data_IF_431363157007
#
_entry.id   IF_431363157007
#
_cell.length_a   1.000
_cell.length_b   1.000
_cell.length_c   1.000
_cell.angle_alpha   90.00
_cell.angle_beta   90.00
_cell.angle_gamma   90.00
#
_symmetry.space_group_name_H-M   'P 1'
#
loop_
_entity.id
_entity.type
_entity.pdbx_description
1 polymer ?
#
# COMPACT_ATOMS: atom_id res chain seq x y z
N UNK A 1 -21.14 14.66 -21.50
CA UNK A 1 -20.62 13.50 -20.63
C UNK A 1 -18.69 13.83 -20.90
N UNK A 2 -18.62 14.21 -19.37
CA UNK A 2 -17.10 14.65 -19.08
C UNK A 2 -16.26 12.87 -18.74
N UNK A 3 -15.54 13.14 -19.52
CA UNK A 3 -15.23 11.53 -19.83
C UNK A 3 -14.16 11.73 -18.66
N UNK A 4 -14.25 10.43 -17.24
CA UNK A 4 -13.55 10.69 -15.96
C UNK A 4 -12.08 10.06 -16.45
N UNK A 5 -11.10 10.89 -16.08
CA UNK A 5 -9.49 10.94 -15.85
C UNK A 5 -9.33 10.20 -14.81
N UNK A 6 -9.94 9.95 -13.97
CA UNK A 6 -9.59 9.05 -12.55
C UNK A 6 -9.31 8.12 -13.09
N UNK A 7 -8.59 7.49 -14.09
CA UNK A 7 -8.09 6.04 -14.48
C UNK A 7 -6.77 6.51 -15.03
N UNK A 8 -6.36 7.53 -15.98
CA UNK A 8 -5.27 8.20 -16.66
C UNK A 8 -4.65 8.83 -16.17
N UNK A 9 -3.84 8.24 -14.78
CA UNK A 9 -3.12 9.00 -13.85
C UNK A 9 -2.54 8.45 -12.58
N UNK A 10 -1.17 8.23 -12.53
CA UNK A 10 -0.51 7.34 -12.24
C UNK A 10 0.13 5.95 -12.51
N UNK A 11 1.20 5.82 -12.72
CA UNK A 11 1.69 4.11 -13.07
C UNK A 11 2.47 4.04 -11.59
N UNK A 12 2.20 3.00 -11.28
CA UNK A 12 2.79 2.90 -10.70
C UNK A 12 4.43 1.80 -10.69
N UNK A 13 5.12 2.13 -10.05
CA UNK A 13 6.45 2.22 -10.57
C UNK A 13 7.47 1.00 -9.48
N UNK A 14 6.62 1.08 -8.63
CA UNK A 14 7.06 -0.06 -7.75
C UNK A 14 5.77 -0.66 -7.06
N UNK A 15 6.18 -2.09 -6.37
CA UNK A 15 5.27 -2.77 -6.09
C UNK A 15 5.92 -3.72 -5.24
N UNK A 16 5.42 -3.61 -3.79
CA UNK A 16 6.36 -4.75 -2.64
C UNK A 16 4.73 -5.54 -2.21
N UNK A 17 4.78 -6.90 -2.14
CA UNK A 17 4.17 -7.37 -1.26
C UNK A 17 4.48 -8.78 0.01
N UNK A 18 4.24 -8.00 1.13
CA UNK A 18 4.55 -9.09 2.28
C UNK A 18 3.11 -9.90 2.87
N UNK A 19 3.56 -11.18 1.75
CA UNK A 19 1.83 -12.15 2.08
C UNK A 19 1.68 -12.57 3.74
N UNK A 20 2.60 -13.24 4.38
CA UNK A 20 2.15 -13.59 5.49
C UNK A 20 2.11 -12.62 6.01
N UNK A 21 3.05 -11.02 6.42
CA UNK A 21 2.13 -10.43 7.00
C UNK A 21 0.96 -9.38 6.73
N UNK A 22 0.36 -9.98 5.68
CA UNK A 22 -0.68 -8.94 4.78
C UNK A 22 -0.18 -7.75 4.66
N UNK A 23 0.91 -6.96 3.73
CA UNK A 23 1.32 -5.86 3.26
C UNK A 23 1.60 -5.75 1.59
N UNK A 24 1.00 -4.52 2.03
CA UNK A 24 1.16 -4.18 0.31
C UNK A 24 1.66 -2.36 0.36
N UNK A 25 2.72 -2.26 -0.29
CA UNK A 25 3.65 -1.05 -0.56
C UNK A 25 3.80 -0.91 -2.26
N UNK A 26 2.59 0.38 -2.17
CA UNK A 26 2.49 0.37 -3.90
C UNK A 26 3.21 2.17 -3.58
N UNK A 27 4.10 1.90 -4.44
CA UNK A 27 4.61 3.50 -5.26
C UNK A 27 4.06 3.67 -6.41
N UNK A 28 3.41 5.05 -6.77
CA UNK A 28 2.98 5.66 -8.20
C UNK A 28 4.06 6.77 -8.01
N UNK A 29 4.29 7.63 -9.72
CA UNK A 29 4.51 8.53 -10.05
C UNK A 29 3.58 8.93 -10.61
N UNK A 30 3.29 10.18 -10.18
CA UNK A 30 1.78 10.76 -10.59
C UNK A 30 2.13 12.17 -11.49
N UNK A 31 2.36 12.15 -12.86
CA UNK A 31 2.50 13.67 -13.50
C UNK A 31 1.46 14.25 -13.93
N UNK A 32 0.24 13.70 -13.51
CA UNK A 32 -1.25 14.14 -14.34
C UNK A 32 -1.56 16.00 -14.19
N UNK A 33 -0.87 16.58 -12.82
CA UNK A 33 -1.27 18.04 -12.45
C UNK A 33 -0.25 18.46 -12.39
N UNK A 34 0.69 18.15 -12.37
CA UNK A 34 2.65 18.48 -11.59
C UNK A 34 3.04 18.02 -12.92
N UNK A 35 4.01 18.81 -14.09
CA UNK A 35 4.92 18.28 -14.78
C UNK A 35 6.48 18.12 -13.95
N UNK A 36 6.70 18.68 -12.94
CA UNK A 36 8.05 18.13 -12.34
C UNK A 36 7.36 16.27 -11.45
N UNK A 37 6.09 16.02 -11.15
CA UNK A 37 5.53 14.97 -11.12
C UNK A 37 5.95 14.64 -9.33
N UNK A 38 5.51 13.65 -8.73
CA UNK A 38 5.40 13.51 -7.72
C UNK A 38 5.12 11.96 -7.21
N UNK A 39 6.31 11.68 -6.26
CA UNK A 39 6.34 9.91 -5.79
C UNK A 39 5.11 10.27 -4.66
N UNK A 40 4.04 8.78 -4.77
CA UNK A 40 3.27 8.96 -3.93
C UNK A 40 3.38 7.34 -3.43
N UNK A 41 3.77 7.34 -2.45
CA UNK A 41 4.34 5.86 -1.62
C UNK A 41 2.60 5.69 -0.82
N UNK A 42 2.14 4.44 -1.60
CA UNK A 42 0.82 3.61 -0.10
C UNK A 42 1.12 2.52 0.58
N UNK A 43 1.58 2.43 1.74
CA UNK A 43 1.08 1.16 2.42
C UNK A 43 0.02 0.32 2.87
N UNK A 44 -0.77 -0.44 2.65
CA UNK A 44 -2.05 -1.32 3.02
C UNK A 44 -1.90 -2.20 3.46
N UNK A 45 -2.63 -2.71 4.56
CA UNK A 45 -2.34 -3.77 5.61
C UNK A 45 -4.00 -4.54 5.09
N UNK A 46 -3.71 -5.57 5.08
CA UNK A 46 -5.24 -7.00 4.45
C UNK A 46 -5.08 -7.62 5.95
N UNK A 47 -6.40 -7.14 7.03
CA UNK A 47 -6.75 -8.15 8.10
C UNK A 47 -6.81 -9.39 7.75
N UNK A 48 -6.71 -10.18 8.47
CA UNK A 48 -7.16 -11.81 7.79
C UNK A 48 -8.74 -12.19 8.44
N UNK A 49 -8.88 -12.23 7.20
CA UNK A 49 -10.69 -13.14 7.21
C UNK A 49 -11.22 -13.59 8.53
N UNK A 50 -11.88 -13.20 9.15
CA UNK A 50 -12.60 -14.12 10.37
C UNK A 50 -13.82 -15.27 9.70
N UNK A 51 -13.61 -16.16 10.82
CA UNK A 51 -14.35 -17.15 10.24
C UNK A 51 -16.16 -16.64 11.60
N UNK A 52 -17.40 -17.46 11.51
CA UNK A 52 -17.59 -16.64 12.13
C UNK A 52 -17.80 -17.09 13.18
N UNK A 53 -17.04 -17.91 13.95
CA UNK A 53 -16.27 -17.85 15.56
C UNK A 53 -15.05 -16.72 15.92
N UNK A 54 -14.91 -15.95 15.09
CA UNK A 54 -13.90 -14.64 14.91
C UNK A 54 -12.34 -15.29 14.81
N UNK A 55 -12.21 -16.49 14.36
CA UNK A 55 -10.79 -16.76 14.62
C UNK A 55 -10.41 -16.26 12.89
N UNK A 56 -8.87 -16.37 13.16
CA UNK A 56 -8.26 -15.88 11.72
C UNK A 56 -8.46 -17.22 10.54
N UNK A 57 -8.81 -17.09 9.24
CA UNK A 57 -8.65 -17.66 8.71
C UNK A 57 -7.26 -17.62 7.95
N UNK A 58 -6.78 -18.26 8.38
CA UNK A 58 -4.86 -18.41 7.67
C UNK A 58 -4.97 -19.11 6.32
N UNK A 59 -5.62 -19.73 5.71
CA UNK A 59 -6.08 -20.39 4.59
C UNK A 59 -6.28 -19.80 3.42
N UNK A 60 -6.70 -18.27 3.82
CA UNK A 60 -7.30 -17.43 2.44
C UNK A 60 -6.08 -16.87 2.05
N UNK A 61 -5.62 -16.80 0.73
CA UNK A 61 -4.39 -16.61 0.35
C UNK A 61 -4.33 -14.54 0.32
N UNK A 62 -3.48 -14.35 0.50
CA UNK A 62 -3.42 -12.95 0.68
C UNK A 62 -4.22 -11.90 -1.31
N UNK A 63 -4.92 -10.81 -0.61
CA UNK A 63 -5.74 -10.14 -1.65
C UNK A 63 -5.96 -8.93 -1.01
N UNK A 64 -5.45 -7.84 -1.26
CA UNK A 64 -6.53 -6.65 -1.15
C UNK A 64 -7.85 -6.51 -1.79
N UNK A 65 -8.69 -6.31 -0.69
CA UNK A 65 -10.14 -6.79 -0.65
C UNK A 65 -10.96 -4.91 0.01
N UNK A 66 -12.28 -5.44 -0.12
CA UNK A 66 -12.46 -4.05 0.77
C UNK A 66 -12.35 -3.78 1.75
N UNK A 67 -11.68 -4.95 3.02
CA UNK A 67 -11.29 -4.54 4.27
C UNK A 67 -9.63 -4.07 4.17
N UNK A 68 -9.22 -3.81 3.44
CA UNK A 68 -7.85 -3.50 2.95
C UNK A 68 -7.66 -1.97 3.72
N UNK A 69 -7.18 -1.60 4.99
CA UNK A 69 -6.60 -0.65 5.27
C UNK A 69 -5.42 0.72 4.66
N UNK A 70 -5.62 1.28 4.42
CA UNK A 70 -3.92 2.21 4.11
C UNK A 70 -3.64 2.81 5.42
N UNK A 71 -2.70 2.10 6.02
CA UNK A 71 -1.88 2.39 7.05
C UNK A 71 -0.81 3.33 6.74
N UNK A 72 -0.41 4.29 5.81
CA UNK A 72 0.43 4.82 5.64
C UNK A 72 0.39 5.51 4.27
N UNK A 73 -0.01 6.85 4.37
CA UNK A 73 0.27 7.42 2.72
C UNK A 73 1.14 8.22 3.09
N UNK A 74 2.56 8.60 2.09
CA UNK A 74 3.18 9.75 1.75
C UNK A 74 3.56 10.05 0.38
N UNK A 75 4.11 11.47 0.66
CA UNK A 75 4.59 11.94 -1.21
C UNK A 75 5.18 12.75 -0.89
N UNK A 76 6.38 12.55 -2.25
CA UNK A 76 7.57 13.51 -2.23
C UNK A 76 8.18 13.72 -3.70
N UNK A 77 9.01 14.80 -3.49
CA UNK A 77 9.56 15.11 -4.94
C UNK A 77 10.91 14.73 -4.87
N UNK A 78 11.61 14.45 -3.88
CA UNK A 78 12.63 13.25 -3.79
C UNK A 78 12.90 12.43 -3.72
N UNK A 79 13.68 11.49 -4.65
CA UNK A 79 13.84 10.22 -4.42
C UNK A 79 14.76 9.47 -3.17
N UNK A 80 15.68 10.27 -3.08
CA UNK A 80 16.21 9.97 -1.56
C UNK A 80 15.06 9.94 -0.38
N UNK A 81 14.41 10.83 -0.21
CA UNK A 81 12.90 10.78 0.54
C UNK A 81 11.82 9.31 0.49
N UNK A 82 11.96 9.66 -0.98
CA UNK A 82 11.45 8.89 -0.98
C UNK A 82 11.97 6.68 -0.44
N UNK A 83 13.05 6.61 -1.19
CA UNK A 83 14.11 5.71 -0.64
C UNK A 83 13.56 5.56 0.68
N UNK A 84 14.19 6.34 1.38
CA UNK A 84 14.36 6.25 3.01
C UNK A 84 12.94 6.52 3.43
N UNK A 85 11.85 6.52 3.17
CA UNK A 85 10.59 5.74 3.36
C UNK A 85 10.46 4.57 3.09
N UNK A 86 10.84 4.20 1.79
CA UNK A 86 10.60 2.82 1.79
C UNK A 86 11.06 1.79 2.50
N UNK A 87 12.72 1.92 2.89
CA UNK A 87 13.54 1.15 3.37
C UNK A 87 12.86 1.07 4.87
N UNK A 88 12.53 2.15 5.27
CA UNK A 88 11.91 2.67 6.67
C UNK A 88 10.14 1.33 6.77
N UNK A 89 9.34 1.65 5.60
CA UNK A 89 8.33 0.76 5.58
C UNK A 89 8.57 -0.75 5.27
N UNK A 90 9.48 -1.19 4.63
CA UNK A 90 9.91 -2.89 4.36
C UNK A 90 10.29 -2.87 5.73
N UNK A 91 11.50 -2.45 6.72
CA UNK A 91 12.17 -2.81 7.76
C UNK A 91 10.97 -2.76 8.87
N UNK A 92 9.79 -1.90 8.88
CA UNK A 92 8.75 -1.92 10.15
C UNK A 92 7.87 -3.26 9.56
N UNK A 93 7.46 -3.14 8.12
CA UNK A 93 6.65 -4.81 7.71
C UNK A 93 7.41 -5.92 8.26
N UNK A 94 8.59 -6.24 8.34
CA UNK A 94 9.57 -7.91 8.97
C UNK A 94 8.47 -7.74 10.27
N UNK A 95 8.51 -6.70 11.29
CA UNK A 95 8.04 -7.20 12.51
C UNK A 95 6.66 -6.36 12.49
N UNK A 96 5.98 -6.03 11.62
CA UNK A 96 4.43 -5.95 11.94
C UNK A 96 3.87 -6.85 12.82
N UNK A 97 3.35 -6.51 13.90
CA UNK A 97 2.35 -7.01 14.73
C UNK A 97 0.99 -6.09 14.36
N UNK A 98 0.18 -6.46 13.58
CA UNK A 98 -1.55 -5.89 13.86
C UNK A 98 -2.54 -7.28 13.56
N UNK A 99 -2.89 -7.70 14.85
CA UNK A 99 -4.28 -7.79 15.03
C UNK A 99 -4.69 -7.94 16.35
N UNK A 100 -5.14 -7.40 17.54
CA UNK A 100 -5.26 -7.46 18.36
C UNK A 100 -4.46 -6.90 19.41
N UNK A 101 -4.19 -5.85 19.55
CA UNK A 101 -4.02 -5.35 20.96
C UNK A 101 -5.66 -4.59 20.89
#
# INVERSE_FOLDING_TARGET
MAASLDGIGGSSVFTATHVQRRFNIDIAFRPEFDPEGAFHLEVKYQPWPRSERGRRRKDVPFALGMDAETVHEFETRSYAALIAELEHWIARCTVWTREGD
#
